data_IF_588768002035
#
_entry.id   IF_588768002035
#
_cell.length_a   1.000
_cell.length_b   1.000
_cell.length_c   1.000
_cell.angle_alpha   90.00
_cell.angle_beta   90.00
_cell.angle_gamma   90.00
#
_symmetry.space_group_name_H-M   'P 1'
#
loop_
_entity.id
_entity.type
_entity.pdbx_description
1 polymer ?
#
# COMPACT_ATOMS: atom_id res chain seq x y z
N UNK A 1 23.26 3.84 -8.25
CA UNK A 1 22.19 4.54 -7.55
C UNK A 1 20.94 3.61 -7.39
N UNK A 2 20.35 4.28 -5.95
CA UNK A 2 18.79 4.18 -5.52
C UNK A 2 18.24 5.39 -5.47
N UNK A 3 17.43 5.91 -6.28
CA UNK A 3 15.91 7.11 -6.24
C UNK A 3 15.13 6.45 -5.43
N UNK A 4 14.38 7.29 -4.31
CA UNK A 4 13.73 7.08 -3.94
C UNK A 4 12.32 8.29 -3.57
N UNK A 5 11.00 7.81 -3.52
CA UNK A 5 10.05 8.80 -3.50
C UNK A 5 9.26 8.81 -2.31
N UNK A 6 9.17 9.93 -1.50
CA UNK A 6 8.65 9.28 0.01
C UNK A 6 7.20 10.43 0.18
N UNK A 7 6.32 9.64 0.76
CA UNK A 7 4.74 10.26 0.69
C UNK A 7 4.27 10.63 2.21
N UNK A 8 4.05 12.01 2.49
CA UNK A 8 3.51 12.20 4.27
C UNK A 8 1.85 11.47 4.44
N UNK A 9 1.87 10.62 5.17
CA UNK A 9 0.60 10.52 5.61
C UNK A 9 -0.83 11.02 6.06
N UNK A 10 -1.49 11.34 4.85
CA UNK A 10 -2.82 11.97 4.57
C UNK A 10 -3.81 10.99 3.75
N UNK A 11 -4.71 11.92 3.83
CA UNK A 11 -5.86 11.29 3.01
C UNK A 11 -6.65 12.91 2.77
N UNK A 12 -7.29 12.97 1.35
CA UNK A 12 -7.80 14.00 0.93
C UNK A 12 -7.86 13.99 -0.48
N UNK A 13 -8.31 15.17 -1.53
CA UNK A 13 -8.36 15.66 -2.93
C UNK A 13 -7.48 16.48 -3.24
N UNK A 14 -6.97 16.53 -4.66
CA UNK A 14 -6.60 18.10 -5.41
C UNK A 14 -7.29 18.03 -6.47
N UNK A 15 -8.93 19.04 -7.05
CA UNK A 15 -9.46 19.26 -7.81
C UNK A 15 -10.04 18.26 -8.23
N UNK A 16 -9.13 16.74 -9.38
CA UNK A 16 -9.87 16.27 -9.38
C UNK A 16 -9.08 14.25 -9.26
N UNK A 17 -8.17 14.54 -8.47
CA UNK A 17 -7.96 13.53 -8.00
C UNK A 17 -7.77 13.46 -6.10
N UNK A 18 -8.75 12.04 -5.84
CA UNK A 18 -8.30 11.61 -4.12
C UNK A 18 -7.01 11.15 -4.31
N UNK A 19 -6.41 10.66 -3.14
CA UNK A 19 -5.52 10.10 -2.63
C UNK A 19 -5.63 9.80 -0.81
N UNK A 20 -5.19 8.69 -0.73
CA UNK A 20 -5.38 7.73 0.74
C UNK A 20 -3.12 7.30 1.17
N UNK A 21 -2.74 7.84 1.87
CA UNK A 21 -1.28 7.76 1.85
C UNK A 21 -1.33 7.02 3.49
N UNK A 22 -0.52 6.36 4.10
CA UNK A 22 -0.79 5.69 5.48
C UNK A 22 -0.03 4.67 5.67
N UNK A 23 0.11 4.66 7.04
CA UNK A 23 0.61 3.22 7.25
C UNK A 23 -0.26 2.56 8.65
N UNK A 24 -0.26 1.28 9.12
CA UNK A 24 -1.19 0.36 9.63
C UNK A 24 -0.73 -1.05 10.09
N UNK A 25 -0.85 -0.91 11.17
CA UNK A 25 -0.89 -2.68 11.76
C UNK A 25 -2.14 -2.90 12.56
N UNK A 26 -3.28 -3.87 12.06
CA UNK A 26 -4.35 -3.78 12.54
C UNK A 26 -4.93 -5.23 14.18
N UNK A 27 -2.86 -5.67 14.44
CA UNK A 27 -3.24 -6.53 15.79
C UNK A 27 -3.39 -7.73 15.21
N UNK A 28 -4.01 -8.27 13.91
CA UNK A 28 -3.85 -9.60 13.65
C UNK A 28 -2.86 -10.28 12.56
N UNK A 29 -2.51 -11.32 12.82
CA UNK A 29 -1.60 -11.89 12.37
C UNK A 29 -1.46 -12.34 10.47
N UNK A 30 -0.61 -11.38 9.66
CA UNK A 30 -0.94 -11.43 8.45
C UNK A 30 -0.30 -11.97 7.55
N UNK A 31 0.77 -12.93 8.05
CA UNK A 31 0.94 -14.23 7.00
C UNK A 31 0.20 -14.36 5.99
N UNK A 32 0.45 -15.20 4.94
CA UNK A 32 -0.04 -15.64 3.71
C UNK A 32 -0.77 -16.84 4.29
N UNK A 33 -0.63 -17.54 5.62
CA UNK A 33 -1.26 -19.15 5.82
C UNK A 33 -2.31 -18.53 7.12
N UNK A 34 -2.42 -17.28 7.13
CA UNK A 34 -3.04 -16.43 8.39
C UNK A 34 -4.15 -15.45 7.53
N UNK A 35 -4.59 -14.07 7.93
CA UNK A 35 -5.37 -13.48 7.82
C UNK A 35 -4.63 -12.27 6.87
N UNK A 36 -5.13 -11.60 5.78
CA UNK A 36 -4.94 -10.45 4.73
C UNK A 36 -5.16 -9.00 5.87
N UNK A 37 -4.12 -8.05 6.28
CA UNK A 37 -4.17 -7.14 6.05
C UNK A 37 -5.12 -6.49 5.58
N UNK A 38 -6.21 -5.58 5.96
CA UNK A 38 -7.09 -4.92 5.38
C UNK A 38 -6.77 -2.88 5.29
N UNK A 39 -6.09 -2.57 4.08
CA UNK A 39 -6.15 -1.34 4.11
C UNK A 39 -7.42 -0.63 3.53
N UNK A 40 -7.93 0.09 4.59
CA UNK A 40 -9.19 0.86 4.40
C UNK A 40 -9.07 2.18 3.24
N UNK A 41 -9.50 2.31 2.62
CA UNK A 41 -9.68 3.30 1.55
C UNK A 41 -11.05 4.28 1.79
N UNK A 42 -11.75 3.78 2.23
CA UNK A 42 -13.27 4.43 2.12
C UNK A 42 -13.40 6.23 2.24
N UNK A 43 -12.43 6.60 3.38
CA UNK A 43 -12.00 8.21 3.62
C UNK A 43 -11.89 8.73 2.68
N UNK A 44 -10.97 7.82 1.18
CA UNK A 44 -10.54 8.77 0.20
C UNK A 44 -11.97 8.84 -1.07
N UNK A 45 -12.88 8.27 -0.93
CA UNK A 45 -13.83 9.10 -1.42
C UNK A 45 -13.55 8.43 -3.47
N UNK A 46 -12.44 7.14 -3.24
CA UNK A 46 -12.61 6.43 -4.69
C UNK A 46 -14.08 6.68 -5.74
N UNK A 47 -13.95 7.01 -7.03
CA UNK A 47 -14.92 6.67 -7.76
C UNK A 47 -15.23 5.47 -8.23
N UNK A 48 -13.39 5.12 -8.76
CA UNK A 48 -13.23 3.79 -9.31
C UNK A 48 -11.68 3.31 -8.42
N UNK A 49 -11.75 1.84 -8.27
CA UNK A 49 -10.51 1.29 -8.03
C UNK A 49 -9.20 2.30 -8.36
N UNK A 50 -8.86 2.60 -7.07
CA UNK A 50 -7.50 3.84 -7.19
C UNK A 50 -6.22 2.87 -7.43
N UNK A 51 -5.44 3.18 -8.29
CA UNK A 51 -3.93 2.91 -8.36
C UNK A 51 -3.34 2.77 -7.04
N UNK A 52 -2.77 1.78 -6.25
CA UNK A 52 -2.25 1.65 -4.91
C UNK A 52 -0.88 0.97 -5.08
N UNK A 53 -0.05 1.61 -4.40
CA UNK A 53 1.14 0.88 -4.31
C UNK A 53 1.36 0.75 -2.47
N UNK A 54 1.71 -0.47 -1.95
CA UNK A 54 1.83 -1.06 -1.04
C UNK A 54 3.40 -1.70 -0.74
N UNK A 55 3.75 -1.45 0.46
CA UNK A 55 5.16 -2.08 1.35
C UNK A 55 4.76 -2.77 1.88
N UNK A 56 5.49 -3.72 3.10
CA UNK A 56 5.24 -4.05 4.03
C UNK A 56 6.81 -3.08 5.05
N UNK A 57 6.80 -2.43 5.89
CA UNK A 57 7.31 -1.76 6.77
C UNK A 57 7.56 -2.16 7.73
N UNK A 58 8.10 -3.17 8.36
CA UNK A 58 8.24 -4.03 9.41
C UNK A 58 8.76 -5.78 8.76
N UNK A 59 10.25 -6.15 9.77
CA UNK A 59 10.28 -7.18 9.67
C UNK A 59 11.01 -6.96 10.70
N UNK A 60 10.64 -8.24 12.14
CA UNK A 60 11.50 -8.55 12.91
C UNK A 60 12.20 -9.45 12.45
N UNK A 61 13.50 -9.56 12.21
CA UNK A 61 14.75 -10.69 11.42
C UNK A 61 15.87 -10.33 10.25
N UNK A 62 15.78 -11.44 9.63
CA UNK A 62 17.29 -11.45 8.81
C UNK A 62 16.44 -12.09 7.18
N UNK A 63 15.28 -12.74 7.14
CA UNK A 63 14.82 -12.81 5.87
C UNK A 63 14.03 -11.27 5.16
N UNK A 64 14.31 -11.41 3.51
CA UNK A 64 13.41 -9.98 3.34
C UNK A 64 11.92 -10.48 3.14
N UNK A 65 11.58 -9.15 2.99
CA UNK A 65 10.19 -9.65 3.12
C UNK A 65 9.43 -8.43 2.24
N UNK A 66 7.90 -8.71 2.14
CA UNK A 66 7.17 -7.57 0.49
C UNK A 66 5.72 -8.20 1.08
N UNK A 67 5.20 -6.82 0.73
CA UNK A 67 3.85 -6.92 0.76
C UNK A 67 3.12 -7.43 -0.33
N UNK A 68 2.24 -8.44 -0.51
CA UNK A 68 2.16 -9.72 -1.03
C UNK A 68 0.21 -9.16 -2.07
N UNK A 69 -0.12 -8.91 -2.35
CA UNK A 69 -1.52 -8.56 -2.99
C UNK A 69 -2.62 -9.87 -2.81
N UNK A 70 -3.56 -9.48 -2.02
CA UNK A 70 -4.44 -10.59 -1.54
C UNK A 70 -6.18 -10.54 -1.84
N UNK A 71 -6.74 -11.29 -1.56
CA UNK A 71 -7.98 -11.05 -1.58
C UNK A 71 -9.15 -10.02 -2.99
N UNK A 72 -10.02 -9.78 -2.35
CA UNK A 72 -10.32 -8.39 -3.28
C UNK A 72 -10.34 -7.30 -3.55
N UNK A 73 -9.78 -6.69 -4.55
CA UNK A 73 -9.24 -5.14 -4.63
C UNK A 73 -10.88 -4.28 -4.94
N UNK A 74 -11.00 -3.29 -4.45
CA UNK A 74 -12.35 -2.01 -4.71
C UNK A 74 -11.57 -0.87 -4.35
N UNK A 75 -12.30 0.11 -5.01
CA UNK A 75 -12.71 1.29 -4.77
C UNK A 75 -12.40 1.99 -3.00
N UNK A 76 -12.85 1.06 -2.26
CA UNK A 76 -12.69 1.27 -1.28
C UNK A 76 -11.80 0.33 0.43
N UNK A 77 -11.31 -0.73 -0.51
CA UNK A 77 -10.42 -1.68 0.06
C UNK A 77 -9.62 -2.38 -0.76
N UNK A 78 -8.14 -2.34 -0.17
CA UNK A 78 -7.03 -3.25 -0.85
C UNK A 78 -6.73 -4.28 0.44
N UNK A 79 -6.12 -5.36 0.14
CA UNK A 79 -6.07 -6.90 1.14
C UNK A 79 -4.05 -7.07 0.79
N UNK A 80 -3.61 -7.21 1.78
CA UNK A 80 -2.12 -7.75 1.55
C UNK A 80 -1.63 -8.69 2.49
N UNK A 81 -1.02 -9.72 2.42
CA UNK A 81 -0.22 -10.60 3.05
C UNK A 81 1.46 -10.17 3.32
N UNK A 82 1.47 -10.06 4.77
CA UNK A 82 3.08 -10.27 4.66
C UNK A 82 3.92 -11.32 4.14
N UNK A 83 5.03 -11.55 3.36
CA UNK A 83 5.34 -12.51 2.80
C UNK A 83 7.00 -12.15 2.93
N UNK A 84 7.71 -13.67 3.54
CA UNK A 84 8.89 -13.60 4.21
C UNK A 84 9.51 -14.69 2.67
N UNK A 85 10.73 -14.31 2.54
CA UNK A 85 11.46 -15.32 1.56
C UNK A 85 11.96 -16.31 2.14
N UNK A 86 11.21 -17.38 1.54
CA UNK A 86 11.02 -18.94 1.91
C UNK A 86 12.41 -19.67 1.55
N UNK A 87 13.59 -19.30 1.59
CA UNK A 87 14.78 -20.09 0.82
C UNK A 87 15.10 -20.53 1.83
N UNK A 88 15.47 -19.82 3.33
CA UNK A 88 15.30 -21.04 4.38
C UNK A 88 14.25 -21.82 5.45
N UNK A 89 13.32 -21.10 5.43
CA UNK A 89 12.14 -21.74 6.16
C UNK A 89 10.73 -21.56 4.78
N UNK A 90 9.67 -22.81 5.07
CA UNK A 90 8.43 -22.91 4.50
C UNK A 90 7.62 -21.96 5.27
N UNK A 91 7.46 -21.56 6.48
CA UNK A 91 6.93 -21.02 7.40
C UNK A 91 6.23 -19.74 6.54
N UNK A 92 4.90 -19.16 6.61
CA UNK A 92 4.24 -18.40 5.80
C UNK A 92 3.43 -17.76 6.95
N UNK A 93 3.82 -17.99 8.20
CA UNK A 93 2.83 -17.13 9.02
C UNK A 93 3.48 -16.41 9.96
N UNK A 94 3.11 -15.05 10.01
CA UNK A 94 3.64 -13.94 10.75
C UNK A 94 2.39 -13.12 11.52
N UNK A 95 3.27 -12.74 12.90
CA UNK A 95 2.79 -11.95 13.12
C UNK A 95 2.04 -10.89 12.76
N UNK A 96 1.43 -9.91 13.90
CA UNK A 96 0.76 -8.47 12.37
C UNK A 96 1.93 -7.45 12.30
N UNK A 97 2.27 -7.45 10.86
CA UNK A 97 3.38 -6.42 10.38
C UNK A 97 3.02 -5.57 9.83
N UNK A 98 3.72 -3.97 10.24
CA UNK A 98 3.04 -2.67 9.67
C UNK A 98 3.41 -2.60 8.14
N UNK A 99 2.12 -1.97 7.44
CA UNK A 99 1.89 -2.02 6.27
C UNK A 99 2.29 -0.31 5.82
N UNK A 100 2.62 0.17 4.89
CA UNK A 100 2.96 1.38 4.07
C UNK A 100 1.71 1.29 2.79
N UNK A 101 0.92 2.58 2.37
CA UNK A 101 0.23 2.55 1.14
C UNK A 101 0.45 3.76 0.67
N UNK A 102 0.51 4.21 -0.37
CA UNK A 102 0.34 5.60 -1.34
C UNK A 102 -0.98 4.80 -2.39
N UNK A 103 -2.12 5.39 -2.18
CA UNK A 103 -3.37 4.73 -3.25
C UNK A 103 -3.71 6.46 -3.80
N UNK A 104 -3.91 6.19 -5.42
CA UNK A 104 -4.28 7.59 -5.86
C UNK A 104 -5.40 7.43 -6.83
N UNK A 105 -6.41 8.19 -6.87
CA UNK A 105 -7.24 7.84 -8.21
C UNK A 105 -6.69 7.24 -9.64
N UNK A 106 -7.27 6.08 -10.00
CA UNK A 106 -6.96 5.37 -11.55
C UNK A 106 -6.44 6.36 -12.79
N UNK A 107 -5.25 6.06 -13.32
CA UNK A 107 -4.60 6.69 -14.39
C UNK A 107 -4.09 8.17 -14.15
N UNK A 108 -4.15 8.52 -12.64
CA UNK A 108 -3.09 9.57 -12.14
C UNK A 108 -1.71 9.66 -12.45
N UNK A 109 -0.87 10.64 -13.59
CA UNK A 109 -0.53 11.32 -13.55
C UNK A 109 0.70 12.02 -12.44
N UNK A 110 1.40 11.36 -11.55
CA UNK A 110 2.06 11.52 -10.24
C UNK A 110 2.99 12.66 -10.50
N UNK A 111 3.36 12.72 -12.20
CA UNK A 111 5.02 13.66 -12.26
C UNK A 111 4.32 13.91 -13.53
N UNK A 112 3.53 15.12 -13.53
CA UNK A 112 2.85 16.04 -14.75
C UNK A 112 4.38 16.91 -15.15
N UNK A 113 4.47 16.90 -16.38
CA UNK A 113 6.05 17.74 -16.74
C UNK A 113 4.83 19.22 -16.53
N UNK A 114 5.36 19.97 -16.19
CA UNK A 114 5.01 21.39 -15.90
C UNK A 114 4.68 21.57 -17.57
N UNK A 115 3.18 21.47 -18.06
CA UNK A 115 3.21 22.35 -19.35
C UNK A 115 2.18 23.55 -19.25
N UNK A 116 3.29 24.55 -18.93
CA UNK A 116 2.95 25.91 -19.48
C UNK A 116 1.79 26.44 -18.65
N UNK A 117 2.30 27.13 -17.96
CA UNK A 117 1.75 28.33 -17.10
C UNK A 117 2.22 29.54 -17.98
N UNK A 118 1.69 29.72 -19.38
CA UNK A 118 2.59 30.93 -19.64
C UNK A 118 1.55 31.24 -20.68
N UNK A 119 1.15 32.40 -20.63
CA UNK A 119 -0.20 32.70 -21.84
C UNK A 119 -1.18 33.42 -21.36
#
# INVERSE_FOLDING_TARGET
>A
DVGWIAFSSATGSTSSTSFSIGTANDGTDDGVDDSPHVIDLTSANFNDNPDIVVSLNGVWGVDGSWARGAGVWSKDMQHAYAEEDQIKSSERQHVDEHFAWAAFTANTDLIATASALEG
#
